data_IF_853214012309
#
_entry.id   IF_853214012309
#
_cell.length_a   1.000
_cell.length_b   1.000
_cell.length_c   1.000
_cell.angle_alpha   90.00
_cell.angle_beta   90.00
_cell.angle_gamma   90.00
#
_symmetry.space_group_name_H-M   'P 1'
#
loop_
_entity.id
_entity.type
_entity.pdbx_description
1 polymer ?
#
# COMPACT_ATOMS: atom_id res chain seq x y z
N UNK A 1 6.31 -13.49 16.65
CA UNK A 1 4.55 -14.35 16.59
C UNK A 1 4.87 -15.15 17.36
N UNK A 2 5.37 -15.93 17.70
CA UNK A 2 5.57 -16.95 19.24
C UNK A 2 4.30 -16.55 19.79
N UNK A 3 4.57 -15.35 20.51
CA UNK A 3 4.04 -14.86 22.23
C UNK A 3 2.97 -14.12 21.94
N UNK A 4 2.78 -13.54 20.56
CA UNK A 4 1.85 -12.48 20.45
C UNK A 4 1.69 -12.98 18.55
N UNK A 5 0.74 -13.81 18.06
CA UNK A 5 0.74 -13.84 16.75
C UNK A 5 -0.75 -12.92 16.11
N UNK A 6 -1.61 -12.77 17.09
CA UNK A 6 -3.20 -12.01 16.74
C UNK A 6 -2.26 -10.67 16.52
N UNK A 7 -1.29 -10.20 17.19
CA UNK A 7 -0.77 -8.27 16.96
C UNK A 7 0.40 -8.11 16.31
N UNK A 8 1.24 -9.67 15.68
CA UNK A 8 2.58 -9.64 14.96
C UNK A 8 2.32 -8.76 13.44
N UNK A 9 1.42 -8.28 13.00
CA UNK A 9 1.12 -7.96 11.90
C UNK A 9 0.13 -6.93 12.49
N UNK A 10 0.21 -5.74 11.50
CA UNK A 10 -0.47 -4.48 11.73
C UNK A 10 -0.40 -3.06 11.61
N UNK A 11 -1.64 -2.51 11.36
CA UNK A 11 -1.36 -0.97 10.81
C UNK A 11 -0.45 0.29 11.17
N UNK A 12 0.78 -0.53 11.76
CA UNK A 12 1.61 0.45 13.36
C UNK A 12 2.57 1.60 12.48
N UNK A 13 2.10 1.94 11.42
CA UNK A 13 2.77 3.39 10.96
C UNK A 13 1.55 3.88 10.89
N UNK A 14 1.49 4.75 11.85
CA UNK A 14 0.23 5.57 12.37
C UNK A 14 0.88 7.33 11.67
N UNK A 15 2.14 7.55 11.43
CA UNK A 15 2.66 8.69 10.78
C UNK A 15 2.79 8.54 9.05
N UNK A 16 2.03 7.38 8.47
CA UNK A 16 1.70 7.52 7.17
C UNK A 16 0.18 7.65 7.10
N UNK A 17 -0.90 8.05 5.85
CA UNK A 17 -2.05 7.52 5.90
C UNK A 17 -2.69 6.22 6.25
N UNK A 18 -1.95 5.50 5.35
CA UNK A 18 -2.03 3.92 5.72
C UNK A 18 -0.34 3.27 5.31
N UNK A 19 0.05 2.47 6.38
CA UNK A 19 1.03 2.05 6.95
C UNK A 19 0.70 0.82 7.72
N UNK A 20 1.41 -0.05 6.86
CA UNK A 20 1.50 -1.94 7.68
C UNK A 20 3.08 -1.80 8.06
N UNK A 21 3.25 -3.28 9.33
CA UNK A 21 3.81 -3.66 9.64
C UNK A 21 4.08 -5.05 10.62
N UNK A 22 5.08 -5.91 10.80
CA UNK A 22 4.96 -6.82 11.77
C UNK A 22 5.62 -5.78 12.63
N UNK A 23 5.18 -6.23 14.13
CA UNK A 23 6.43 -5.98 15.37
C UNK A 23 7.67 -6.49 15.37
N UNK A 24 8.49 -6.11 15.16
CA UNK A 24 9.88 -6.33 15.20
C UNK A 24 10.81 -4.96 15.37
N UNK A 25 12.05 -4.69 15.65
CA UNK A 25 13.21 -3.83 15.29
C UNK A 25 13.89 -3.83 13.39
N UNK A 26 13.75 -5.24 12.98
CA UNK A 26 13.87 -5.36 11.64
C UNK A 26 12.36 -5.73 10.66
N UNK A 27 11.59 -4.80 10.78
CA UNK A 27 10.40 -4.68 10.19
C UNK A 27 10.18 -4.57 8.86
N UNK A 28 10.03 -5.83 7.96
CA UNK A 28 8.77 -5.73 6.94
C UNK A 28 8.06 -4.53 7.01
N UNK A 29 7.80 -3.56 6.40
CA UNK A 29 7.25 -2.46 6.25
C UNK A 29 6.32 -1.72 5.20
N UNK A 30 5.05 -2.07 4.89
CA UNK A 30 4.72 -1.06 3.50
C UNK A 30 3.71 -0.26 3.86
N UNK A 31 3.52 1.01 2.87
CA UNK A 31 2.83 1.82 2.78
C UNK A 31 2.23 2.25 0.94
N UNK A 32 1.06 3.09 1.41
CA UNK A 32 0.63 3.25 0.26
C UNK A 32 0.71 5.40 0.31
N UNK A 33 1.23 5.60 -1.25
CA UNK A 33 1.06 6.80 -1.64
C UNK A 33 0.19 6.97 -2.92
N UNK A 34 -0.50 8.59 -2.99
CA UNK A 34 -1.23 8.86 -4.12
C UNK A 34 -1.02 9.77 -4.50
N UNK A 35 -1.18 10.28 -5.66
CA UNK A 35 -1.65 11.65 -6.41
C UNK A 35 -2.61 11.54 -7.41
N UNK A 36 -3.31 13.13 -7.15
CA UNK A 36 -4.50 13.23 -8.43
C UNK A 36 -3.53 13.68 -9.69
N UNK A 37 -3.84 12.46 -11.01
CA UNK A 37 -2.58 12.33 -11.90
C UNK A 37 -2.90 14.00 -12.75
N UNK A 38 -3.56 14.94 -12.63
CA UNK A 38 -3.72 16.42 -12.48
C UNK A 38 -2.86 16.50 -12.41
N UNK A 39 -2.40 16.76 -11.35
CA UNK A 39 -1.25 17.54 -10.51
C UNK A 39 0.27 17.22 -10.27
N UNK A 40 0.26 16.05 -11.13
CA UNK A 40 1.71 15.73 -11.32
C UNK A 40 2.44 16.28 -11.79
N UNK A 41 2.09 18.01 -12.70
CA UNK A 41 2.78 18.90 -13.07
C UNK A 41 2.67 20.04 -12.33
N UNK A 42 2.24 20.34 -11.23
CA UNK A 42 2.03 21.29 -9.83
C UNK A 42 3.17 21.47 -9.49
N UNK A 43 4.19 22.11 -9.51
CA UNK A 43 5.51 22.67 -9.02
C UNK A 43 5.73 22.83 -7.64
N UNK A 44 4.63 21.96 -6.86
CA UNK A 44 4.61 21.99 -5.95
C UNK A 44 4.74 20.95 -5.08
N UNK A 45 5.92 20.40 -3.44
CA UNK A 45 6.24 19.28 -3.30
C UNK A 45 5.07 18.73 -2.33
N UNK A 46 3.60 19.32 -2.78
CA UNK A 46 3.04 18.94 -2.56
C UNK A 46 1.52 17.81 -3.18
N UNK A 47 2.16 17.24 -4.26
CA UNK A 47 1.63 16.68 -4.97
C UNK A 47 1.26 15.32 -4.94
N UNK A 48 2.42 14.18 -3.48
CA UNK A 48 2.29 13.70 -3.56
C UNK A 48 2.27 13.38 -2.08
N UNK A 49 0.94 12.43 -1.63
CA UNK A 49 0.11 11.99 -0.52
C UNK A 49 0.67 10.92 -0.22
N UNK A 50 1.05 10.45 1.48
CA UNK A 50 1.72 9.92 2.25
C UNK A 50 1.76 9.60 3.49
N UNK A 51 2.44 11.32 4.32
CA UNK A 51 2.67 11.22 5.48
C UNK A 51 1.74 11.86 5.64
N UNK A 52 0.95 11.81 7.31
CA UNK A 52 -0.40 12.36 8.07
C UNK A 52 0.26 13.98 8.38
N UNK A 53 0.06 14.75 6.90
CA UNK A 53 0.77 16.47 6.78
C UNK A 53 -1.04 17.41 6.83
N UNK A 54 -0.80 17.98 7.92
CA UNK A 54 -1.51 19.06 8.45
C UNK A 54 -1.74 19.90 6.62
N UNK A 55 -0.71 20.09 6.41
CA UNK A 55 -0.38 21.16 5.18
C UNK A 55 -1.44 20.44 3.77
N UNK A 56 -1.67 19.07 4.06
CA UNK A 56 -1.91 18.27 2.60
C UNK A 56 -3.93 19.16 2.43
N UNK A 57 -4.20 19.55 3.59
CA UNK A 57 -5.53 20.12 4.07
C UNK A 57 -6.42 19.38 3.01
N UNK A 58 -6.32 18.14 3.43
CA UNK A 58 -7.65 17.09 3.58
C UNK A 58 -8.95 17.56 3.84
N UNK A 59 -9.82 17.13 3.79
CA UNK A 59 -11.30 17.54 4.37
C UNK A 59 -11.32 16.28 5.34
N UNK A 60 -11.25 15.02 4.85
CA UNK A 60 -11.26 14.26 6.75
C UNK A 60 -9.79 13.22 5.86
N UNK A 61 -9.32 12.44 6.95
CA UNK A 61 -9.16 10.86 6.99
C UNK A 61 -9.01 10.57 8.49
N UNK A 62 -9.28 9.25 8.52
CA UNK A 62 -9.45 8.51 9.51
C UNK A 62 -10.22 7.17 9.23
N UNK A 63 -9.76 6.14 10.41
CA UNK A 63 -10.51 5.25 10.73
C UNK A 63 -12.09 5.28 11.12
N UNK A 64 -12.61 4.74 9.99
CA UNK A 64 -14.27 4.72 10.52
C UNK A 64 -14.51 3.26 11.52
N UNK A 65 -14.22 2.43 10.74
CA UNK A 65 -13.76 0.95 11.61
C UNK A 65 -12.24 0.29 11.70
N UNK A 66 -12.05 -0.13 13.41
CA UNK A 66 -10.44 -0.40 13.64
C UNK A 66 -11.12 -0.95 14.83
N UNK A 67 -10.66 -2.58 14.64
CA UNK A 67 -10.73 -3.27 16.07
C UNK A 67 -9.20 -3.67 16.62
N UNK A 68 -8.31 -3.12 16.03
CA UNK A 68 -6.86 -3.02 16.56
C UNK A 68 -6.15 -4.24 16.48
N UNK A 69 -6.88 -5.49 15.69
CA UNK A 69 -6.50 -7.07 15.68
C UNK A 69 -6.73 -7.22 14.19
N UNK A 70 -8.22 -7.22 13.40
CA UNK A 70 -8.32 -8.44 12.62
C UNK A 70 -8.76 -7.57 11.39
N UNK A 71 -9.60 -6.35 11.61
CA UNK A 71 -9.40 -5.17 10.73
C UNK A 71 -9.76 -4.29 10.66
N UNK A 72 -10.02 -3.53 9.67
CA UNK A 72 -9.60 -1.92 9.50
C UNK A 72 -10.13 -1.58 8.32
N UNK A 73 -11.08 -0.36 8.27
CA UNK A 73 -11.38 0.50 7.14
C UNK A 73 -11.19 2.05 7.49
N UNK A 74 -10.49 2.72 6.65
CA UNK A 74 -10.20 4.46 6.57
C UNK A 74 -10.93 4.59 5.44
N UNK A 75 -11.47 5.58 5.75
CA UNK A 75 -11.82 6.78 4.54
C UNK A 75 -10.68 7.98 4.23
N UNK A 76 -10.42 8.83 3.43
CA UNK A 76 -9.31 9.77 3.04
C UNK A 76 -10.46 10.20 1.96
N UNK A 77 -10.72 12.04 2.26
CA UNK A 77 -11.23 12.58 1.58
C UNK A 77 -9.95 13.27 0.84
N UNK A 78 -10.10 13.63 -0.30
CA UNK A 78 -8.74 14.48 -1.20
C UNK A 78 -9.66 14.87 -2.21
N UNK A 79 -9.87 16.29 -1.97
CA UNK A 79 -10.03 16.67 -2.96
C UNK A 79 -11.40 16.14 -3.85
N UNK A 80 -11.32 15.78 -5.30
CA UNK A 80 -12.49 14.98 -6.18
C UNK A 80 -12.00 13.93 -5.54
N UNK A 81 -11.65 12.81 -4.73
CA UNK A 81 -11.36 11.74 -4.36
C UNK A 81 -11.73 11.29 -3.54
N UNK A 82 -12.57 10.51 -2.86
CA UNK A 82 -13.07 9.60 -1.90
C UNK A 82 -12.31 8.49 -1.85
N UNK A 83 -11.34 8.09 -0.99
CA UNK A 83 -10.21 6.74 -0.70
C UNK A 83 -10.73 6.21 0.21
N UNK A 84 -11.34 4.73 0.05
CA UNK A 84 -12.12 3.82 1.32
C UNK A 84 -10.88 2.68 1.20
N UNK A 85 -10.01 2.76 2.47
CA UNK A 85 -8.83 1.62 2.41
C UNK A 85 -8.77 0.55 3.78
N UNK A 86 -9.09 -0.60 3.08
CA UNK A 86 -9.93 -1.88 4.00
C UNK A 86 -8.48 -2.43 4.27
N UNK A 87 -8.36 -3.35 5.35
CA UNK A 87 -7.63 -3.93 5.90
C UNK A 87 -7.95 -5.36 6.42
N UNK A 88 -7.68 -6.33 5.87
CA UNK A 88 -8.09 -7.89 6.98
C UNK A 88 -7.29 -8.85 7.21
N UNK A 89 -7.36 -9.14 8.31
CA UNK A 89 -5.77 -9.83 8.37
C UNK A 89 -6.57 -11.42 8.69
N UNK A 90 -6.01 -12.39 8.29
CA UNK A 90 -6.41 -14.43 8.25
C UNK A 90 -5.36 -15.00 9.67
N UNK A 91 -4.94 -14.86 10.55
CA UNK A 91 -4.11 -15.77 10.89
C UNK A 91 -4.14 -17.03 10.58
N UNK A 92 -2.77 -17.51 10.61
CA UNK A 92 -2.12 -18.90 10.25
C UNK A 92 -0.94 -18.96 10.41
N UNK A 93 -0.26 -20.08 10.15
CA UNK A 93 1.10 -20.60 9.98
C UNK A 93 2.12 -20.34 11.29
N UNK A 94 3.13 -20.18 11.45
CA UNK A 94 3.84 -19.86 12.39
C UNK A 94 4.33 -18.43 12.46
N UNK A 95 4.10 -17.35 11.40
CA UNK A 95 4.87 -16.16 11.13
C UNK A 95 3.61 -15.07 11.16
N UNK A 96 2.29 -15.54 12.15
CA UNK A 96 1.62 -14.11 12.47
C UNK A 96 0.13 -13.94 11.24
N UNK A 97 -0.08 -14.86 10.14
CA UNK A 97 -0.97 -15.14 9.33
C UNK A 97 -1.04 -14.14 7.97
N UNK A 98 -1.98 -14.38 7.16
CA UNK A 98 -1.58 -13.29 6.30
C UNK A 98 -2.27 -12.26 6.02
N UNK A 99 -2.57 -11.29 5.40
CA UNK A 99 -3.64 -10.03 5.20
C UNK A 99 -3.83 -9.65 3.81
N UNK A 100 -4.73 -8.57 3.62
CA UNK A 100 -5.00 -8.38 2.85
C UNK A 100 -5.47 -6.90 2.62
N UNK A 101 -4.97 -5.52 1.64
CA UNK A 101 -5.36 -4.55 2.17
C UNK A 101 -6.33 -4.23 0.49
N UNK A 102 -7.27 -3.83 0.36
CA UNK A 102 -7.98 -3.13 -0.97
C UNK A 102 -8.56 -1.63 -0.49
N UNK A 103 -7.56 -0.84 -1.89
CA UNK A 103 -7.57 0.83 -1.80
C UNK A 103 -8.90 0.62 -2.96
N UNK A 104 -10.13 0.85 -2.67
CA UNK A 104 -10.98 1.81 -3.76
C UNK A 104 -11.08 3.55 -3.74
N UNK A 105 -11.08 3.70 -5.07
CA UNK A 105 -11.08 5.31 -5.26
C UNK A 105 -12.41 5.75 -5.74
N UNK A 106 -13.11 6.15 -5.18
CA UNK A 106 -14.59 6.71 -6.51
C UNK A 106 -14.43 8.33 -6.29
N UNK A 107 -13.90 9.04 -7.80
CA UNK A 107 -14.73 10.27 -8.14
C UNK A 107 -15.75 11.05 -7.75
N UNK A 108 -15.67 11.97 -6.94
CA UNK A 108 -16.87 12.69 -6.44
C UNK A 108 -16.88 13.62 -7.14
N UNK A 109 -16.11 14.05 -8.01
CA UNK A 109 -17.31 15.37 -8.96
C UNK A 109 -16.84 14.98 -10.57
N UNK A 110 -15.98 14.52 -11.16
CA UNK A 110 -16.00 14.20 -12.46
C UNK A 110 -15.45 12.57 -12.83
N UNK A 111 -16.28 11.92 -13.27
CA UNK A 111 -16.30 10.58 -13.73
C UNK A 111 -14.51 10.18 -14.09
N UNK A 112 -14.05 11.29 -14.50
CA UNK A 112 -13.07 10.51 -15.54
C UNK A 112 -11.76 11.43 -15.01
N UNK A 113 -11.72 11.76 -13.73
CA UNK A 113 -10.91 12.30 -12.88
C UNK A 113 -10.27 11.01 -12.35
N UNK A 114 -8.69 10.80 -12.44
CA UNK A 114 -7.73 9.92 -12.06
C UNK A 114 -7.10 9.77 -10.85
N UNK A 115 -6.35 8.94 -10.19
CA UNK A 115 -5.54 8.47 -9.50
C UNK A 115 -4.63 8.22 -9.82
N UNK A 116 -3.33 8.71 -9.55
CA UNK A 116 -2.22 7.03 -9.43
C UNK A 116 -1.60 6.56 -8.44
N UNK A 117 -2.00 5.55 -7.62
CA UNK A 117 -1.46 4.77 -6.58
C UNK A 117 0.12 3.96 -6.46
N UNK A 118 0.66 3.77 -5.36
CA UNK A 118 1.80 3.36 -5.18
C UNK A 118 1.90 2.80 -3.83
N UNK A 119 1.96 1.55 -4.36
CA UNK A 119 2.02 0.46 -2.78
C UNK A 119 3.78 -0.11 -2.75
N UNK A 120 4.22 0.16 -1.90
CA UNK A 120 5.37 -0.10 -1.51
C UNK A 120 6.15 -0.82 -0.55
N UNK A 121 7.08 -1.40 -0.30
CA UNK A 121 7.12 -2.52 0.74
C UNK A 121 9.25 -2.09 1.14
N UNK A 122 9.42 -2.48 2.35
CA UNK A 122 10.88 -1.79 2.73
C UNK A 122 11.50 -2.79 3.83
N UNK A 123 12.53 -3.21 3.68
CA UNK A 123 13.15 -3.62 4.91
C UNK A 123 14.76 -3.70 5.18
N UNK A 124 15.24 -3.08 6.40
CA UNK A 124 16.50 -2.96 6.13
C UNK A 124 17.88 -4.34 5.84
N UNK A 125 17.64 -5.14 5.48
CA UNK A 125 18.06 -6.31 4.68
C UNK A 125 17.68 -6.49 3.71
N UNK A 126 18.09 -7.11 2.62
CA UNK A 126 17.91 -7.83 1.88
C UNK A 126 16.61 -8.73 1.89
N UNK A 127 15.60 -8.62 1.18
CA UNK A 127 14.90 -9.44 1.83
C UNK A 127 14.03 -9.61 0.27
N UNK A 128 14.39 -9.46 -1.15
CA UNK A 128 13.62 -9.42 -2.26
C UNK A 128 14.22 -10.54 -3.10
N UNK A 129 13.98 -11.54 -3.34
CA UNK A 129 14.41 -12.89 -4.56
C UNK A 129 13.46 -12.55 -6.05
N UNK A 130 12.66 -12.09 -5.90
CA UNK A 130 12.09 -11.76 -7.71
C UNK A 130 10.84 -10.91 -7.75
N UNK A 131 10.99 -10.11 -8.86
CA UNK A 131 9.46 -10.23 -8.95
C UNK A 131 8.97 -10.94 -10.75
N UNK A 132 7.59 -11.00 -10.27
CA UNK A 132 7.15 -11.73 -11.21
C UNK A 132 5.85 -10.95 -11.90
N UNK A 133 5.18 -10.37 -12.81
CA UNK A 133 4.73 -9.99 -13.64
C UNK A 133 4.13 -10.88 -14.60
N UNK A 134 2.42 -10.94 -14.45
CA UNK A 134 1.96 -12.23 -15.39
C UNK A 134 0.75 -11.25 -15.67
N UNK A 135 0.57 -11.29 -17.55
CA UNK A 135 -0.61 -11.28 -17.39
C UNK A 135 -1.26 -12.79 -17.16
N UNK A 136 -2.17 -13.40 -16.25
CA UNK A 136 -2.56 -14.62 -16.17
C UNK A 136 -4.03 -14.54 -16.55
N UNK A 137 -4.17 -15.79 -17.64
CA UNK A 137 -5.11 -16.60 -18.13
C UNK A 137 -6.57 -16.83 -17.30
N UNK A 138 -7.31 -17.02 -18.18
CA UNK A 138 -8.76 -17.85 -17.40
C UNK A 138 -9.61 -17.23 -17.05
N UNK A 139 -9.50 -15.81 -16.16
CA UNK A 139 -9.86 -14.98 -15.63
C UNK A 139 -9.50 -13.68 -16.16
N UNK A 140 -9.71 -12.96 -17.05
CA UNK A 140 -9.53 -11.48 -17.76
C UNK A 140 -9.18 -10.74 -16.89
N UNK A 141 -10.44 -10.64 -15.26
CA UNK A 141 -10.28 -9.47 -14.66
C UNK A 141 -9.67 -8.78 -14.35
N UNK A 142 -7.89 -9.80 -14.10
CA UNK A 142 -6.94 -9.00 -13.51
C UNK A 142 -5.90 -8.88 -14.17
N UNK A 143 -4.99 -7.81 -13.75
CA UNK A 143 -3.39 -7.71 -13.85
C UNK A 143 -2.84 -8.50 -12.48
N UNK A 144 -1.80 -9.12 -12.59
CA UNK A 144 -0.82 -9.85 -11.08
C UNK A 144 0.30 -9.09 -11.13
N UNK A 145 0.78 -8.44 -10.36
CA UNK A 145 2.14 -8.61 -10.08
C UNK A 145 2.72 -9.43 -9.06
N UNK A 146 3.31 -9.93 -9.13
CA UNK A 146 4.03 -11.29 -7.68
C UNK A 146 5.65 -10.91 -7.23
N UNK A 147 5.69 -10.44 -6.00
CA UNK A 147 6.95 -10.48 -5.82
C UNK A 147 7.27 -11.72 -4.32
N UNK A 148 7.98 -12.19 -4.46
CA UNK A 148 8.30 -13.24 -3.47
C UNK A 148 9.83 -12.74 -2.97
N UNK A 149 10.22 -13.13 -1.73
CA UNK A 149 10.97 -12.71 -0.81
C UNK A 149 10.99 -13.61 0.46
N UNK A 150 12.38 -13.20 1.37
CA UNK A 150 12.30 -13.56 2.73
C UNK A 150 12.94 -13.12 3.82
N UNK A 151 12.49 -13.07 4.77
CA UNK A 151 13.62 -12.72 5.90
C UNK A 151 13.62 -13.48 6.99
N UNK A 152 14.25 -13.60 8.08
CA UNK A 152 14.84 -14.48 9.33
C UNK A 152 13.64 -14.43 10.27
N UNK A 153 12.82 -13.76 9.98
CA UNK A 153 11.58 -13.67 11.28
C UNK A 153 10.22 -14.07 10.25
N UNK A 154 9.78 -13.81 8.86
CA UNK A 154 8.51 -14.39 8.06
C UNK A 154 9.16 -15.78 7.21
N UNK A 155 10.39 -16.35 7.55
CA UNK A 155 10.66 -17.04 6.10
C UNK A 155 9.91 -16.63 4.80
N UNK A 156 9.95 -17.56 3.64
CA UNK A 156 9.20 -17.40 2.89
C UNK A 156 7.87 -16.43 2.62
N UNK A 157 7.74 -15.36 1.71
CA UNK A 157 6.69 -15.16 1.64
C UNK A 157 6.30 -14.80 0.31
N UNK A 158 5.07 -14.34 0.45
CA UNK A 158 4.46 -13.52 -1.16
C UNK A 158 3.95 -12.46 -1.00
N UNK A 159 4.10 -11.14 -2.06
CA UNK A 159 2.96 -9.92 -1.74
C UNK A 159 2.64 -10.27 -3.34
N UNK A 160 1.28 -10.13 -3.34
CA UNK A 160 0.73 -10.24 -4.79
C UNK A 160 -0.29 -8.67 -4.76
N UNK A 161 -0.11 -8.08 -6.04
CA UNK A 161 -0.44 -6.92 -6.67
C UNK A 161 -1.48 -7.44 -7.32
N UNK A 162 -3.08 -7.56 -6.89
CA UNK A 162 -3.87 -7.60 -7.49
C UNK A 162 -4.66 -6.25 -8.55
N UNK A 163 -4.63 -5.78 -9.87
CA UNK A 163 -5.43 -4.78 -10.90
C UNK A 163 -6.58 -5.39 -11.32
N UNK A 164 -7.61 -4.56 -11.22
CA UNK A 164 -8.62 -4.97 -12.35
C UNK A 164 -8.65 -4.60 -13.54
N UNK A 165 -8.26 -5.60 -14.88
CA UNK A 165 -8.56 -5.41 -16.24
C UNK A 165 -9.79 -4.81 -16.60
N UNK A 166 -9.61 -3.53 -16.41
CA UNK A 166 -10.89 -2.93 -17.34
C UNK A 166 -10.48 -1.28 -18.01
N UNK A 167 -11.69 -0.60 -18.27
CA UNK A 167 -11.15 0.73 -19.18
C UNK A 167 -10.98 2.00 -18.22
N UNK A 168 -11.22 1.39 -16.47
CA UNK A 168 -10.63 2.43 -15.73
C UNK A 168 -9.16 2.02 -15.45
N UNK A 169 -8.49 1.31 -16.34
CA UNK A 169 -7.34 0.93 -15.73
C UNK A 169 -6.51 1.02 -16.71
N UNK A 170 -6.11 2.04 -17.46
CA UNK A 170 -5.69 2.18 -18.92
C UNK A 170 -3.85 2.70 -18.62
N UNK A 171 -3.96 2.86 -17.17
CA UNK A 171 -2.28 3.21 -16.83
C UNK A 171 -1.55 2.04 -17.00
N UNK A 172 -0.07 1.96 -17.34
CA UNK A 172 0.83 1.21 -17.41
C UNK A 172 0.95 0.63 -15.80
N UNK A 173 1.02 -0.36 -15.70
CA UNK A 173 1.90 -0.92 -14.34
C UNK A 173 3.21 -0.61 -13.97
N UNK A 174 3.80 0.14 -13.11
CA UNK A 174 5.03 0.40 -12.77
C UNK A 174 5.72 -0.07 -11.81
N UNK A 175 6.44 -0.86 -11.74
CA UNK A 175 7.44 -1.11 -10.50
C UNK A 175 8.87 -0.88 -10.50
N UNK A 176 9.56 -0.55 -9.65
CA UNK A 176 10.69 -0.23 -9.37
C UNK A 176 11.39 -0.79 -8.34
N UNK A 177 12.78 -1.17 -8.22
CA UNK A 177 13.33 -1.21 -6.66
C UNK A 177 14.44 -0.34 -6.50
N UNK A 178 14.98 -0.26 -5.38
CA UNK A 178 16.16 0.49 -4.90
C UNK A 178 16.36 0.10 -3.67
N UNK A 179 18.22 -0.48 -3.60
CA UNK A 179 18.64 -0.48 -2.71
C UNK A 179 19.24 0.46 -1.45
N UNK A 180 19.04 1.98 -2.59
CA UNK A 180 20.08 2.96 -2.47
C UNK A 180 19.57 4.06 -1.00
N UNK A 181 18.56 3.97 -1.26
CA UNK A 181 17.27 5.25 -0.28
C UNK A 181 17.15 4.47 0.91
N UNK A 182 17.18 5.39 1.98
CA UNK A 182 16.66 5.04 3.12
C UNK A 182 14.70 5.57 3.37
N UNK A 183 14.03 4.84 4.23
CA UNK A 183 12.52 4.70 3.95
C UNK A 183 12.41 5.94 4.10
N UNK A 184 12.75 7.45 4.50
CA UNK A 184 12.58 8.61 4.56
C UNK A 184 12.72 9.10 3.76
N UNK A 185 13.46 8.79 2.47
CA UNK A 185 13.49 9.44 1.21
C UNK A 185 12.74 8.76 0.37
N UNK A 186 12.13 7.94 0.45
CA UNK A 186 10.89 7.25 -0.59
C UNK A 186 10.35 7.99 -1.79
N UNK A 187 10.13 9.18 -1.07
CA UNK A 187 8.95 10.37 -2.14
C UNK A 187 10.42 10.34 -3.25
N UNK A 188 11.63 10.74 -2.90
CA UNK A 188 12.68 10.79 -4.18
C UNK A 188 12.47 9.35 -5.58
N UNK A 189 12.13 8.52 -5.08
CA UNK A 189 11.97 7.45 -5.97
C UNK A 189 10.88 7.97 -7.51
N UNK A 190 9.38 8.37 -7.05
CA UNK A 190 8.59 8.79 -7.54
C UNK A 190 8.50 10.46 -8.32
N UNK A 191 9.84 11.14 -7.52
CA UNK A 191 10.20 12.27 -9.02
C UNK A 191 10.54 12.10 -10.04
#
# INVERSE_FOLDING_TARGET
PEKNPERFWGTYRSNLYFGVKHRSPQSLSGGLMWFDSKKIHQSNDHFLRHWCDQNDRLPFYGWTYHDGEKFAIEQIQDDNFLLQVEWVKHLGGQHGGDWTTRVNVIPQVNKTDSMSLFFYFHHDLPWMDEIITSKKSNDEQYRVTTVRGQTNELDAFTIKFKIPSGKESQIPLIHTWTDRLPIHNVHEIIK
#
